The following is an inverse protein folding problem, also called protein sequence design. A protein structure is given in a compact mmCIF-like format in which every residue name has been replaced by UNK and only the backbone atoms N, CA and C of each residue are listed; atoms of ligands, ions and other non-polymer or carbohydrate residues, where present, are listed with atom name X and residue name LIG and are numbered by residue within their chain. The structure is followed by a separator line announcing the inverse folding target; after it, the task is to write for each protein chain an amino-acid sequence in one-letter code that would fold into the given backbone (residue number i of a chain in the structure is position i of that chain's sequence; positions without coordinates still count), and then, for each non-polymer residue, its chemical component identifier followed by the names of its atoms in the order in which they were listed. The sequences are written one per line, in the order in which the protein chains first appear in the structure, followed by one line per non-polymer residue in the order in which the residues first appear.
data_IF_517907937019
#
_entry.id   IF_517907937019
#
_cell.length_a   1.000
_cell.length_b   1.000
_cell.length_c   1.000
_cell.angle_alpha   90.00
_cell.angle_beta   90.00
_cell.angle_gamma   90.00
#
_symmetry.space_group_name_H-M   'P 1'
#
loop_
_entity.id
_entity.type
_entity.pdbx_description
1 polymer ?
#
# COMPACT_ATOMS: atom_id res chain seq x y z
N UNK A 1 -41.82 -10.74 -5.25
CA UNK A 1 -40.38 -11.47 -5.52
C UNK A 1 -39.60 -10.32 -4.44
N UNK A 2 -38.94 -10.90 -3.40
CA UNK A 2 -38.93 -10.28 -2.16
C UNK A 2 -37.80 -9.49 -2.40
N UNK A 3 -37.89 -8.30 -2.01
CA UNK A 3 -36.37 -6.76 -2.60
C UNK A 3 -35.37 -7.70 -1.51
N UNK A 4 -34.16 -8.56 -1.84
CA UNK A 4 -33.33 -8.36 -1.21
C UNK A 4 -32.89 -7.49 -1.03
N UNK A 5 -32.60 -6.22 0.04
CA UNK A 5 -31.71 -4.90 -0.42
C UNK A 5 -30.67 -5.17 0.71
N UNK A 6 -29.86 -5.74 0.08
CA UNK A 6 -28.31 -5.59 0.81
C UNK A 6 -28.18 -4.39 1.59
N UNK A 7 -28.49 -4.08 2.79
CA UNK A 7 -28.18 -2.99 3.69
C UNK A 7 -27.03 -3.89 4.07
N UNK A 8 -25.67 -3.05 4.30
CA UNK A 8 -24.79 -3.17 4.77
C UNK A 8 -24.97 -4.04 5.90
N UNK A 9 -25.11 -5.76 5.58
CA UNK A 9 -24.81 -6.43 6.66
C UNK A 9 -24.34 -6.11 8.01
N UNK A 10 -24.90 -5.76 8.90
CA UNK A 10 -24.36 -5.30 10.29
C UNK A 10 -23.35 -6.31 11.03
N UNK A 11 -22.33 -6.09 10.79
CA UNK A 11 -21.25 -6.62 11.01
C UNK A 11 -21.10 -7.24 12.52
N UNK A 12 -21.24 -8.60 12.58
CA UNK A 12 -21.77 -9.10 14.06
C UNK A 12 -20.46 -8.40 14.67
N UNK A 13 -20.91 -7.61 15.81
CA UNK A 13 -19.54 -6.62 16.59
C UNK A 13 -18.30 -7.29 16.24
N UNK A 14 -17.50 -6.88 15.68
CA UNK A 14 -15.94 -7.52 15.59
C UNK A 14 -15.34 -6.40 16.23
N UNK A 15 -15.26 -6.78 17.27
CA UNK A 15 -14.56 -5.76 18.32
C UNK A 15 -13.79 -4.76 17.17
N UNK A 16 -13.67 -3.40 17.74
CA UNK A 16 -12.79 -2.37 16.51
C UNK A 16 -11.69 -2.82 17.59
N UNK A 17 -10.12 -2.94 15.98
CA UNK A 17 -8.89 -3.30 16.77
C UNK A 17 -8.67 -2.27 17.53
N UNK A 18 -8.54 -2.60 18.99
CA UNK A 18 -8.25 -1.57 19.70
C UNK A 18 -6.85 -1.29 19.40
N UNK A 19 -6.67 -0.13 19.33
CA UNK A 19 -5.40 0.61 19.85
C UNK A 19 -5.29 0.39 21.42
N UNK A 20 -4.87 -0.92 21.80
CA UNK A 20 -4.61 -0.75 23.19
C UNK A 20 -4.63 0.40 23.61
N UNK A 21 -5.31 0.86 24.42
CA UNK A 21 -4.42 2.37 25.18
C UNK A 21 -3.41 2.69 25.99
N UNK A 22 -2.60 1.71 26.13
CA UNK A 22 -1.57 1.27 26.85
C UNK A 22 -0.17 1.51 26.05
N UNK A 23 -0.25 0.69 24.45
CA UNK A 23 0.57 0.86 23.31
C UNK A 23 0.61 1.70 22.27
N UNK A 24 2.08 2.66 21.76
CA UNK A 24 2.40 3.26 20.98
C UNK A 24 2.67 2.39 19.56
N UNK A 25 2.09 2.40 18.72
CA UNK A 25 2.59 1.88 17.21
C UNK A 25 3.33 2.62 16.29
N UNK A 26 4.19 2.63 16.25
CA UNK A 26 5.07 3.47 14.88
C UNK A 26 5.39 2.66 14.25
N UNK A 27 4.82 3.26 13.32
CA UNK A 27 5.27 2.46 11.74
C UNK A 27 6.46 3.55 10.77
N UNK A 28 7.63 2.69 9.99
CA UNK A 28 8.44 3.28 9.12
C UNK A 28 7.39 2.60 7.91
N UNK A 29 6.84 3.31 7.17
CA UNK A 29 6.46 3.02 5.80
C UNK A 29 8.04 2.87 4.64
N UNK A 30 9.07 1.91 4.34
CA UNK A 30 10.48 2.00 3.93
C UNK A 30 9.36 1.82 2.17
N UNK A 31 9.56 2.32 1.43
CA UNK A 31 9.84 2.20 0.05
C UNK A 31 11.05 2.24 -0.96
N UNK A 32 10.84 1.12 -1.50
CA UNK A 32 12.38 0.50 -2.41
C UNK A 32 11.74 1.17 -3.48
N UNK A 33 13.11 1.82 -4.41
CA UNK A 33 12.92 2.44 -5.80
C UNK A 33 12.65 0.91 -6.99
N UNK A 34 11.84 0.53 -7.73
CA UNK A 34 11.72 -0.21 -8.50
C UNK A 34 13.31 0.52 -9.85
N UNK A 35 14.23 0.94 -9.55
CA UNK A 35 14.80 1.05 -10.66
C UNK A 35 16.34 1.14 -9.99
N UNK A 36 15.98 -0.33 -9.40
CA UNK A 36 17.23 -1.07 -9.08
C UNK A 36 18.37 -1.18 -9.95
N UNK A 37 19.56 -0.40 -10.23
CA UNK A 37 20.64 -0.90 -11.10
C UNK A 37 21.04 -2.12 -10.46
N UNK A 38 20.70 -3.46 -10.26
CA UNK A 38 21.74 -4.20 -10.28
C UNK A 38 23.65 -3.93 -11.26
N UNK A 39 24.33 -3.31 -10.03
CA UNK A 39 25.52 -3.35 -10.73
C UNK A 39 27.09 -4.23 -11.55
N UNK A 40 26.92 -3.44 -12.31
CA UNK A 40 28.34 -4.26 -13.21
C UNK A 40 29.34 -4.50 -12.30
N UNK A 41 29.81 -5.81 -12.37
CA UNK A 41 30.72 -6.55 -12.28
C UNK A 41 32.36 -5.64 -12.07
N UNK A 42 32.62 -4.82 -11.81
CA UNK A 42 33.93 -4.12 -11.78
C UNK A 42 33.99 -3.23 -11.00
N UNK A 43 34.08 -3.96 -9.40
CA UNK A 43 34.66 -2.98 -8.90
C UNK A 43 35.97 -3.63 -7.37
N UNK A 44 36.76 -3.87 -7.62
CA UNK A 44 37.28 -4.84 -6.93
C UNK A 44 37.86 -4.08 -5.67
N UNK A 45 36.77 -4.49 -4.77
CA UNK A 45 37.62 -4.42 -2.68
C UNK A 45 36.60 -5.65 -2.16
N UNK A 46 37.55 -6.36 -1.90
CA UNK A 46 37.60 -7.72 -1.26
C UNK A 46 36.80 -7.46 0.10
N UNK A 47 35.46 -7.98 0.01
CA UNK A 47 34.77 -8.59 0.55
C UNK A 47 34.08 -9.59 0.19
N UNK A 48 33.91 -10.71 0.95
CA UNK A 48 33.40 -11.54 0.78
C UNK A 48 31.84 -12.01 1.28
N UNK A 49 31.49 -12.13 -0.73
CA UNK A 49 29.85 -12.22 -0.62
C UNK A 49 29.21 -13.75 -0.56
N UNK A 50 28.31 -13.73 -0.42
CA UNK A 50 27.83 -15.54 -0.16
C UNK A 50 27.29 -15.85 -1.76
N UNK A 51 27.86 -16.91 -1.68
CA UNK A 51 27.72 -17.63 -3.55
C UNK A 51 26.73 -18.02 -4.02
N UNK A 52 25.68 -17.08 -4.56
CA UNK A 52 24.79 -17.31 -5.22
C UNK A 52 25.28 -16.34 -6.49
N UNK A 53 26.16 -16.70 -7.62
CA UNK A 53 26.67 -16.00 -8.84
C UNK A 53 25.72 -16.09 -9.73
N UNK A 54 25.15 -15.53 -10.09
CA UNK A 54 23.77 -15.25 -11.15
C UNK A 54 23.94 -14.84 -12.15
N UNK A 55 25.22 -16.23 -13.18
CA UNK A 55 25.27 -15.75 -14.83
C UNK A 55 23.71 -16.24 -15.01
N UNK A 56 22.72 -15.27 -15.43
CA UNK A 56 21.58 -15.07 -16.37
C UNK A 56 22.57 -14.53 -17.25
N UNK A 57 22.83 -15.15 -18.56
CA UNK A 57 23.21 -14.69 -19.84
C UNK A 57 21.35 -14.86 -20.50
N UNK A 58 20.74 -14.17 -20.30
CA UNK A 58 19.32 -13.87 -21.30
C UNK A 58 19.91 -13.41 -22.74
N UNK A 59 19.85 -13.99 -23.39
CA UNK A 59 20.45 -13.98 -24.59
C UNK A 59 19.58 -12.53 -25.47
N UNK A 60 19.84 -11.78 -25.84
CA UNK A 60 18.96 -10.69 -26.65
C UNK A 60 18.33 -11.53 -28.10
N UNK A 61 17.08 -11.51 -28.09
CA UNK A 61 16.04 -12.17 -29.12
C UNK A 61 16.31 -10.30 -30.21
N UNK A 62 17.11 -10.73 -31.20
CA UNK A 62 17.59 -9.88 -32.54
C UNK A 62 16.32 -10.00 -33.11
N UNK A 63 16.35 -8.58 -33.63
CA UNK A 63 15.18 -8.15 -35.20
C UNK A 63 16.87 -8.14 -36.02
N UNK A 64 16.53 -8.52 -36.82
CA UNK A 64 18.03 -8.86 -38.02
C UNK A 64 18.25 -7.59 -38.28
N UNK A 65 19.63 -7.36 -38.61
CA UNK A 65 20.38 -6.20 -39.26
C UNK A 65 20.73 -5.05 -38.31
N UNK A 66 21.83 -5.01 -37.60
CA UNK A 66 22.89 -3.49 -38.06
C UNK A 66 24.43 -3.65 -37.74
N UNK A 67 25.28 -3.38 -37.91
CA UNK A 67 26.82 -3.41 -37.34
C UNK A 67 27.20 -2.00 -36.92
N UNK A 68 26.82 -1.82 -35.82
CA UNK A 68 27.72 -0.19 -35.34
C UNK A 68 27.94 -0.53 -33.81
N UNK A 69 29.33 0.25 -33.43
CA UNK A 69 29.58 -0.05 -31.99
C UNK A 69 29.15 0.99 -31.27
N UNK A 70 28.30 0.66 -29.98
CA UNK A 70 28.46 1.07 -29.21
C UNK A 70 28.18 -0.01 -27.83
N UNK A 71 28.88 0.55 -26.46
CA UNK A 71 29.13 -0.42 -25.89
C UNK A 71 27.62 -0.53 -24.93
N UNK A 72 26.71 -0.97 -24.95
CA UNK A 72 24.96 -1.08 -24.71
C UNK A 72 25.25 -0.98 -22.96
N UNK A 73 24.93 -0.06 -22.41
CA UNK A 73 24.83 -0.04 -21.05
C UNK A 73 23.54 -1.04 -20.58
N UNK A 74 24.51 -2.07 -20.28
CA UNK A 74 23.17 -3.25 -19.51
C UNK A 74 22.43 -2.55 -18.53
N UNK A 75 21.37 -2.17 -19.32
CA UNK A 75 20.08 -2.11 -17.55
C UNK A 75 19.74 -3.10 -17.11
N UNK A 76 19.99 -3.30 -15.87
CA UNK A 76 19.96 -4.08 -14.64
C UNK A 76 18.30 -3.98 -14.13
N UNK A 77 17.67 -5.09 -14.61
CA UNK A 77 16.14 -4.70 -13.76
C UNK A 77 15.73 -5.66 -14.51
N UNK A 78 14.39 -6.62 -14.28
CA UNK A 78 13.79 -7.81 -14.86
C UNK A 78 12.62 -6.86 -15.56
N UNK A 79 12.65 -7.06 -16.98
CA UNK A 79 11.56 -6.20 -17.86
C UNK A 79 10.35 -6.50 -17.60
N UNK A 80 9.92 -4.86 -17.08
CA UNK A 80 8.30 -5.16 -16.80
C UNK A 80 7.22 -6.02 -17.77
N UNK A 81 6.38 -6.87 -16.72
CA UNK A 81 5.96 -7.61 -17.88
C UNK A 81 6.38 -9.16 -18.16
N UNK A 82 7.52 -9.43 -17.62
CA UNK A 82 8.00 -10.78 -17.26
C UNK A 82 7.34 -11.32 -16.31
N UNK A 83 6.28 -12.85 -16.29
CA UNK A 83 6.21 -13.69 -16.14
C UNK A 83 6.90 -13.82 -14.78
N UNK A 84 7.94 -14.15 -15.01
CA UNK A 84 8.91 -14.29 -13.72
C UNK A 84 9.42 -13.23 -12.76
N UNK A 85 9.14 -11.87 -13.15
CA UNK A 85 9.38 -10.81 -12.23
C UNK A 85 8.91 -10.44 -10.76
N UNK A 86 7.75 -11.63 -10.63
CA UNK A 86 7.25 -11.42 -9.68
C UNK A 86 7.38 -12.39 -8.51
N UNK A 87 8.14 -13.33 -9.14
CA UNK A 87 8.91 -14.67 -8.49
C UNK A 87 10.25 -14.43 -8.15
N UNK A 88 10.95 -13.99 -8.95
CA UNK A 88 11.90 -13.68 -8.88
C UNK A 88 12.24 -12.28 -7.34
N UNK A 89 11.09 -11.30 -7.67
CA UNK A 89 10.87 -10.75 -6.58
C UNK A 89 11.34 -11.01 -5.34
N UNK A 90 9.80 -12.39 -4.97
CA UNK A 90 9.43 -12.76 -3.61
C UNK A 90 11.09 -13.43 -3.59
N UNK A 91 11.83 -14.31 -3.71
CA UNK A 91 13.18 -15.00 -3.68
C UNK A 91 14.13 -13.74 -3.46
N UNK A 92 14.25 -12.72 -4.20
CA UNK A 92 15.27 -11.66 -3.47
C UNK A 92 15.12 -10.99 -2.47
N UNK A 93 13.75 -11.03 -1.82
CA UNK A 93 13.27 -10.18 -0.86
C UNK A 93 12.83 -10.97 0.30
N UNK A 94 13.33 -12.90 0.31
CA UNK A 94 13.02 -13.58 1.45
C UNK A 94 14.04 -14.05 2.83
N UNK A 95 15.35 -13.09 2.10
CA UNK A 95 15.98 -12.91 3.34
C UNK A 95 15.63 -11.87 4.10
N UNK A 96 15.00 -10.83 3.93
CA UNK A 96 14.81 -9.57 4.70
C UNK A 96 14.56 -10.10 6.55
N UNK A 97 15.37 -8.70 6.82
CA UNK A 97 15.83 -9.16 8.92
C UNK A 97 14.67 -8.57 9.18
N UNK A 98 14.46 -9.77 10.00
CA UNK A 98 13.19 -9.41 11.04
C UNK A 98 13.46 -8.82 12.10
N UNK A 99 12.95 -8.70 12.69
CA UNK A 99 13.73 -8.20 14.44
C UNK A 99 12.39 -8.25 15.78
N UNK A 100 13.13 -8.79 16.53
CA UNK A 100 11.65 -9.94 17.55
C UNK A 100 10.91 -8.89 18.17
N UNK A 101 10.99 -7.83 18.16
CA UNK A 101 10.19 -6.16 18.72
C UNK A 101 9.31 -5.91 18.36
N UNK A 102 9.07 -6.26 16.57
CA UNK A 102 8.57 -5.44 15.61
C UNK A 102 7.89 -6.48 14.24
N UNK A 103 6.70 -6.14 14.00
CA UNK A 103 6.19 -6.63 12.73
C UNK A 103 6.36 -5.79 11.52
N UNK A 104 6.68 -7.10 10.61
CA UNK A 104 6.67 -6.36 8.94
C UNK A 104 6.22 -6.88 8.27
N UNK A 105 5.53 -5.74 7.51
CA UNK A 105 4.55 -6.44 6.38
C UNK A 105 4.77 -6.29 5.18
N UNK A 106 5.84 -6.38 4.34
CA UNK A 106 5.98 -6.42 2.88
C UNK A 106 5.33 -6.84 1.78
N UNK A 107 4.93 -5.52 0.88
CA UNK A 107 4.36 -5.91 -0.12
C UNK A 107 4.36 -5.34 -1.34
N UNK A 108 5.22 -6.07 -2.20
CA UNK A 108 6.24 -5.40 -3.11
C UNK A 108 7.03 -4.66 -2.94
N UNK A 109 7.49 -3.80 -3.71
CA UNK A 109 8.36 -2.92 -3.05
C UNK A 109 7.77 -1.56 -1.90
N UNK A 110 6.50 -1.93 -1.32
CA UNK A 110 6.09 -1.43 0.14
C UNK A 110 6.24 -2.04 1.44
N UNK A 111 6.87 -1.36 2.17
CA UNK A 111 7.79 -2.30 3.32
C UNK A 111 7.22 -1.37 4.34
N UNK A 112 6.26 -1.68 5.31
CA UNK A 112 5.96 -0.94 6.99
C UNK A 112 6.81 -1.81 8.00
N UNK A 113 6.61 -1.19 8.69
CA UNK A 113 7.67 -2.11 9.94
C UNK A 113 6.79 -1.33 11.23
N UNK A 114 6.12 -2.14 11.92
CA UNK A 114 5.68 -1.94 13.11
C UNK A 114 5.86 -2.19 14.07
N UNK A 115 6.59 -1.43 15.01
CA UNK A 115 6.80 -1.28 16.76
C UNK A 115 5.76 -0.72 17.37
N UNK A 116 5.66 -1.73 18.60
CA UNK A 116 4.73 -1.62 19.72
C UNK A 116 5.21 -2.11 20.79
N UNK A 117 5.40 -0.46 21.61
CA UNK A 117 5.50 -0.55 23.27
C UNK A 117 4.75 0.28 23.66
N UNK A 118 4.51 0.53 25.33
CA UNK A 118 4.20 0.70 26.26
C UNK A 118 4.65 2.49 26.67
N UNK A 119 6.13 2.56 26.34
CA UNK A 119 6.87 3.76 26.09
C UNK A 119 7.29 4.22 24.53
N UNK A 120 7.07 5.54 24.53
CA UNK A 120 7.21 5.77 23.06
C UNK A 120 8.66 5.83 22.92
N UNK A 121 9.67 5.90 23.60
CA UNK A 121 11.30 6.09 23.52
C UNK A 121 11.43 4.66 23.09
N UNK A 122 11.07 3.88 23.87
CA UNK A 122 11.48 2.45 23.49
C UNK A 122 10.78 1.99 21.98
N UNK A 123 9.43 2.43 21.99
CA UNK A 123 9.18 1.47 20.47
C UNK A 123 9.92 2.26 19.40
N UNK A 124 10.21 3.59 19.79
CA UNK A 124 11.07 4.23 18.53
C UNK A 124 12.27 3.69 18.39
N UNK A 125 13.01 3.33 19.65
CA UNK A 125 14.42 2.75 19.71
C UNK A 125 14.53 1.36 18.82
N UNK A 126 13.04 0.03 19.30
CA UNK A 126 13.28 -0.85 18.51
C UNK A 126 12.63 -0.37 16.85
N UNK A 127 11.96 0.40 16.64
CA UNK A 127 12.36 0.78 15.29
C UNK A 127 13.50 1.08 14.40
N UNK A 128 14.33 1.85 15.26
CA UNK A 128 15.31 2.19 15.15
C UNK A 128 17.02 1.07 14.64
N UNK A 129 16.67 0.47 15.58
CA UNK A 129 17.27 -1.08 15.34
C UNK A 129 16.92 -1.62 14.83
N UNK A 130 15.85 -2.10 14.25
CA UNK A 130 15.37 -2.36 13.00
C UNK A 130 15.44 -1.90 11.59
N UNK A 131 15.35 -0.64 11.85
CA UNK A 131 15.56 0.31 10.35
C UNK A 131 17.27 -0.01 10.22
N UNK A 132 18.50 0.01 11.55
CA UNK A 132 19.68 0.34 10.99
C UNK A 132 19.85 -1.83 10.80
N UNK A 133 19.32 -2.57 10.67
CA UNK A 133 18.94 -3.96 10.33
C UNK A 133 19.19 -3.78 8.74
N UNK A 134 17.65 -3.50 8.48
CA UNK A 134 17.41 -3.23 7.15
C UNK A 134 18.48 -2.27 6.43
N UNK A 135 19.09 -1.46 6.86
CA UNK A 135 20.12 -0.53 6.17
C UNK A 135 21.13 -1.31 5.99
N UNK A 136 21.96 -2.19 6.79
CA UNK A 136 22.92 -2.88 6.67
C UNK A 136 22.37 -4.00 5.43
N UNK A 137 21.22 -4.60 5.67
CA UNK A 137 20.88 -5.38 4.30
C UNK A 137 20.90 -4.90 2.80
N UNK A 138 20.45 -3.88 3.28
CA UNK A 138 19.68 -2.63 1.79
C UNK A 138 21.59 -2.30 1.52
N UNK A 139 22.41 -2.02 1.78
CA UNK A 139 23.67 -2.10 1.30
C UNK A 139 24.73 -3.51 1.07
N UNK A 140 24.17 -4.40 2.22
CA UNK A 140 24.65 -5.52 1.07
C UNK A 140 24.29 -6.28 -0.15
N UNK A 141 22.98 -5.73 -0.13
CA UNK A 141 22.15 -6.50 -1.54
C UNK A 141 22.11 -5.14 -2.82
N UNK A 142 22.54 -3.85 -2.24
CA UNK A 142 22.35 -2.25 -2.82
C UNK A 142 21.46 -2.03 -3.18
N UNK A 143 20.56 -2.32 -2.40
CA UNK A 143 19.19 -1.83 -2.88
C UNK A 143 19.38 -0.16 -2.63
N UNK A 144 18.99 0.72 -3.31
CA UNK A 144 18.14 2.21 -2.82
C UNK A 144 17.13 2.57 -2.15
N UNK A 145 17.04 2.81 -1.15
CA UNK A 145 15.86 3.40 -0.42
C UNK A 145 15.35 4.37 -0.54
N UNK A 146 14.15 4.62 -0.67
CA UNK A 146 13.25 6.18 -1.17
C UNK A 146 13.42 6.85 0.35
N UNK A 147 13.58 7.46 1.16
CA UNK A 147 13.95 8.47 2.02
C UNK A 147 12.62 9.07 1.97
N UNK A 148 12.36 10.29 0.97
CA UNK A 148 11.69 10.76 0.47
C UNK A 148 10.22 10.35 0.53
N UNK A 149 9.81 9.28 0.13
CA UNK A 149 8.57 8.48 0.41
C UNK A 149 8.33 8.09 1.60
N UNK A 150 9.56 7.39 2.23
CA UNK A 150 9.55 7.22 3.67
C UNK A 150 8.51 8.18 4.38
N UNK A 151 7.64 7.52 5.67
CA UNK A 151 7.04 8.10 6.72
C UNK A 151 7.30 7.25 7.69
N UNK A 152 7.29 8.19 8.60
CA UNK A 152 6.98 7.54 10.37
C UNK A 152 5.81 8.45 10.35
N UNK A 153 4.44 6.89 11.32
CA UNK A 153 3.36 7.36 11.55
C UNK A 153 3.27 7.11 13.46
N UNK A 154 3.44 7.59 14.20
CA UNK A 154 2.41 7.33 15.84
C UNK A 154 1.49 7.36 15.53
N UNK A 155 0.79 5.75 15.73
CA UNK A 155 -0.48 5.47 16.17
C UNK A 155 -0.83 5.41 17.73
N UNK A 156 -1.53 6.61 18.16
CA UNK A 156 -1.96 6.63 19.42
C UNK A 156 -2.47 7.01 19.72
N UNK A 157 -3.48 6.93 20.96
CA UNK A 157 -4.91 7.93 21.49
C UNK A 157 -4.43 9.05 21.95
N UNK A 158 -3.17 9.15 22.41
CA UNK A 158 -2.08 9.82 23.75
C UNK A 158 -1.88 11.19 22.75
N UNK A 159 -1.67 12.12 23.49
CA UNK A 159 -1.21 13.46 22.61
C UNK A 159 0.29 13.58 22.46
N UNK A 160 1.23 12.54 22.87
CA UNK A 160 2.90 12.38 22.77
C UNK A 160 2.80 11.89 21.43
N UNK A 161 4.20 12.13 20.51
CA UNK A 161 4.67 12.06 19.56
C UNK A 161 6.06 11.05 19.37
N UNK A 162 6.19 10.27 19.29
CA UNK A 162 7.01 9.36 19.31
C UNK A 162 8.50 10.01 18.95
N UNK A 163 9.89 9.68 19.14
CA UNK A 163 10.85 10.21 18.67
C UNK A 163 11.12 9.91 17.05
N UNK A 164 11.88 11.08 16.71
CA UNK A 164 12.26 10.84 14.93
C UNK A 164 12.96 10.02 14.72
N UNK A 165 12.93 9.14 13.70
CA UNK A 165 13.90 7.83 13.56
C UNK A 165 14.79 8.05 11.83
N UNK A 166 15.45 7.66 11.67
CA UNK A 166 16.70 7.66 10.68
C UNK A 166 16.73 6.72 9.98
N UNK A 167 16.90 7.18 8.61
CA UNK A 167 17.25 5.42 7.60
C UNK A 167 18.47 6.68 6.98
N UNK A 168 19.54 5.56 6.46
CA UNK A 168 20.43 5.93 5.90
C UNK A 168 21.07 7.51 6.10
N UNK A 169 20.98 7.39 7.60
CA UNK A 169 21.77 8.82 8.15
C UNK A 169 20.51 10.25 8.00
N UNK A 170 19.28 10.01 7.11
CA UNK A 170 18.28 10.98 6.71
C UNK A 170 17.18 10.97 7.55
N UNK A 171 16.88 11.63 8.14
CA UNK A 171 15.67 11.66 9.24
C UNK A 171 13.91 11.60 8.65
N UNK A 172 13.58 10.66 8.76
CA UNK A 172 12.23 10.61 8.20
C UNK A 172 11.08 11.30 8.50
N UNK A 173 10.63 12.17 8.08
CA UNK A 173 9.27 12.73 8.42
C UNK A 173 8.29 12.42 8.50
N UNK A 174 8.06 12.99 9.72
CA UNK A 174 6.71 12.22 10.52
C UNK A 174 5.47 12.53 9.97
N UNK A 175 4.36 12.11 10.14
CA UNK A 175 3.27 12.90 9.39
C UNK A 175 1.89 11.97 10.37
N UNK A 176 0.68 12.70 10.10
CA UNK A 176 -0.83 12.40 11.06
C UNK A 176 -1.33 11.12 9.86
N UNK A 177 -0.73 10.79 8.96
CA UNK A 177 -1.38 9.52 8.04
C UNK A 177 -0.22 9.31 7.15
N UNK A 178 -0.55 7.80 7.01
CA UNK A 178 0.08 6.79 6.09
C UNK A 178 -0.59 5.80 4.78
N UNK A 179 -0.41 6.14 3.50
CA UNK A 179 -0.83 5.45 2.31
C UNK A 179 0.08 4.39 2.15
N UNK A 180 -0.81 2.99 2.66
CA UNK A 180 -0.20 1.56 2.81
C UNK A 180 -1.20 1.00 1.90
N UNK A 181 -1.00 0.49 0.67
CA UNK A 181 -1.99 -0.89 0.21
C UNK A 181 -2.92 0.03 -0.47
N UNK A 182 -2.64 1.57 -1.32
CA UNK A 182 -3.85 2.01 -1.24
C UNK A 182 -5.05 2.51 -0.45
N UNK A 183 -5.26 2.72 1.34
CA UNK A 183 -5.47 2.69 2.45
C UNK A 183 -5.05 3.72 2.97
N UNK A 184 -5.59 4.86 3.80
CA UNK A 184 -5.12 5.68 4.54
C UNK A 184 -5.01 5.59 5.92
N UNK A 185 -4.10 5.34 6.16
CA UNK A 185 -4.24 4.92 8.13
C UNK A 185 -4.03 6.00 8.53
N UNK A 186 -5.38 6.94 9.28
CA UNK A 186 -4.82 7.75 10.25
C UNK A 186 -4.30 7.91 11.36
N UNK A 187 -3.58 8.78 12.13
CA UNK A 187 -3.33 8.66 13.38
C UNK A 187 -3.50 8.14 14.64
N UNK A 188 -5.53 8.61 14.44
CA UNK A 188 -6.36 7.18 15.63
C UNK A 188 -7.29 6.54 15.02
N UNK A 189 -6.38 5.95 13.87
CA UNK A 189 -7.32 4.76 13.25
C UNK A 189 -8.78 5.47 13.14
N UNK A 190 -9.40 6.57 12.65
CA UNK A 190 -10.64 6.75 12.50
C UNK A 190 -11.01 6.36 11.36
N UNK A 191 -10.31 6.01 10.48
CA UNK A 191 -10.74 6.45 9.19
C UNK A 191 -11.43 6.85 8.11
N UNK A 192 -11.29 8.07 9.20
CA UNK A 192 -12.16 9.35 8.28
C UNK A 192 -11.19 10.25 7.13
N UNK A 193 -10.23 10.25 6.85
CA UNK A 193 -9.40 10.38 5.59
C UNK A 193 -9.54 9.66 4.81
N UNK A 194 -9.47 8.22 4.91
CA UNK A 194 -9.72 7.56 3.90
C UNK A 194 -10.72 7.41 2.99
N UNK A 195 -12.32 7.27 4.06
CA UNK A 195 -13.67 7.42 3.65
C UNK A 195 -13.74 8.50 3.01
N UNK A 196 -13.26 9.81 2.93
CA UNK A 196 -13.42 10.94 2.35
C UNK A 196 -12.89 10.95 0.93
N UNK A 197 -11.36 10.30 1.07
CA UNK A 197 -10.91 9.85 0.22
C UNK A 197 -11.58 9.28 -1.75
N UNK A 198 -12.15 8.17 -0.46
CA UNK A 198 -13.34 7.30 -1.34
C UNK A 198 -14.25 8.05 -1.60
N UNK A 199 -15.02 8.57 -0.77
CA UNK A 199 -15.97 8.97 -1.06
C UNK A 199 -15.82 9.81 -2.48
N UNK A 200 -14.38 10.83 -2.35
CA UNK A 200 -14.51 11.85 -3.72
C UNK A 200 -14.11 11.06 -4.84
N UNK A 201 -13.21 9.64 -4.47
CA UNK A 201 -13.08 9.12 -6.20
C UNK A 201 -14.05 8.66 -6.26
N UNK A 202 -15.71 8.48 -5.45
CA UNK A 202 -16.62 7.76 -6.06
C UNK A 202 -17.49 8.78 -6.73
N UNK A 203 -17.61 9.85 -6.18
CA UNK A 203 -18.19 10.72 -6.71
C UNK A 203 -17.53 11.43 -8.50
N UNK A 204 -16.03 11.18 -8.44
CA UNK A 204 -15.83 11.66 -9.75
C UNK A 204 -16.23 10.02 -10.91
N UNK A 205 -15.83 8.92 -10.20
CA UNK A 205 -16.26 7.96 -11.10
C UNK A 205 -18.16 7.68 -11.20
N UNK A 206 -18.96 8.53 -10.72
CA UNK A 206 -20.08 8.51 -11.04
C UNK A 206 -20.43 9.75 -11.77
N UNK A 207 -19.26 10.90 -11.63
CA UNK A 207 -19.72 11.77 -12.91
C UNK A 207 -19.14 11.37 -13.99
N UNK A 208 -18.15 10.60 -14.25
CA UNK A 208 -17.71 10.14 -15.56
C UNK A 208 -18.63 9.01 -16.61
N UNK A 209 -19.49 8.35 -15.16
CA UNK A 209 -20.45 7.47 -15.64
C UNK A 209 -21.45 8.58 -15.51
N UNK A 210 -21.94 9.54 -15.80
CA UNK A 210 -23.49 9.84 -15.24
C UNK A 210 -24.36 9.59 -16.52
N UNK A 211 -24.10 9.81 -17.64
CA UNK A 211 -24.22 9.48 -18.96
C UNK A 211 -25.30 8.31 -19.11
N UNK A 212 -24.39 7.20 -18.49
CA UNK A 212 -25.12 5.49 -18.22
C UNK A 212 -25.64 5.53 -17.14
N UNK A 213 -25.36 5.79 -15.65
CA UNK A 213 -26.47 5.78 -14.64
C UNK A 213 -27.44 6.90 -14.32
N UNK A 214 -27.32 8.02 -15.43
CA UNK A 214 -28.54 9.32 -14.77
C UNK A 214 -29.92 8.56 -15.24
N UNK A 215 -30.70 9.22 -14.88
CA UNK A 215 -32.07 9.41 -15.25
C UNK A 215 -32.46 9.35 -16.46
N UNK A 216 -31.16 10.19 -17.32
CA UNK A 216 -31.82 10.43 -18.79
C UNK A 216 -31.11 9.16 -19.42
N UNK A 217 -30.62 8.12 -18.66
CA UNK A 217 -30.14 6.83 -19.79
C UNK A 217 -30.88 5.71 -19.93
N UNK A 218 -30.95 5.38 -21.47
CA UNK A 218 -31.84 4.67 -21.72
C UNK A 218 -31.39 3.20 -21.63
N UNK A 219 -30.83 2.68 -20.40
CA UNK A 219 -30.41 1.52 -20.06
C UNK A 219 -31.15 1.06 -18.99
N UNK A 220 -31.61 -0.43 -19.32
CA UNK A 220 -32.41 -0.87 -18.11
C UNK A 220 -31.62 -0.94 -16.47
N UNK A 221 -32.87 -1.08 -15.78
CA UNK A 221 -32.17 -1.33 -14.14
C UNK A 221 -31.64 -2.08 -14.32
N UNK A 222 -31.49 -3.43 -14.75
CA UNK A 222 -30.72 -4.35 -14.26
C UNK A 222 -29.26 -4.01 -14.83
N UNK A 223 -29.21 -3.16 -15.66
CA UNK A 223 -28.32 -2.95 -16.61
C UNK A 223 -27.18 -1.81 -15.51
N UNK A 224 -28.27 -1.02 -15.45
CA UNK A 224 -27.54 -0.24 -14.20
C UNK A 224 -26.80 -0.52 -12.82
N UNK A 225 -27.72 -1.09 -12.85
CA UNK A 225 -27.40 -2.17 -11.78
C UNK A 225 -26.06 -3.40 -11.41
N UNK A 226 -25.82 -3.41 -12.44
CA UNK A 226 -24.85 -4.25 -12.98
C UNK A 226 -23.51 -3.26 -13.10
N UNK A 227 -23.45 -1.99 -13.49
CA UNK A 227 -22.57 -1.26 -13.87
C UNK A 227 -22.31 -0.53 -11.95
N UNK A 228 -23.22 -0.36 -11.22
CA UNK A 228 -22.82 -0.34 -10.77
C UNK A 228 -21.76 -1.33 -9.00
N UNK A 229 -22.76 -2.64 -9.60
CA UNK A 229 -21.92 -3.91 -9.16
C UNK A 229 -20.45 -4.31 -9.08
N UNK A 230 -20.32 -3.37 -10.22
CA UNK A 230 -18.83 -4.36 -10.86
C UNK A 230 -17.86 -2.98 -10.97
N UNK A 231 -18.56 -1.77 -11.05
CA UNK A 231 -17.66 -0.88 -11.00
C UNK A 231 -17.52 -0.02 -9.89
N UNK A 232 -18.37 0.51 -9.45
CA UNK A 232 -18.46 1.47 -7.92
C UNK A 232 -18.26 1.02 -6.76
N UNK A 233 -19.16 -0.53 -6.48
CA UNK A 233 -19.09 -1.05 -5.74
C UNK A 233 -17.57 -1.49 -5.24
N UNK A 234 -16.84 -2.05 -6.16
CA UNK A 234 -15.77 -2.20 -5.88
C UNK A 234 -14.32 -1.58 -4.92
N UNK A 235 -14.51 -0.06 -5.61
CA UNK A 235 -13.63 1.19 -5.15
C UNK A 235 -13.99 1.30 -3.68
N UNK A 236 -15.02 1.55 -2.93
CA UNK A 236 -15.43 1.31 -1.58
C UNK A 236 -15.01 0.04 -0.63
N UNK A 237 -15.52 -1.21 -1.32
CA UNK A 237 -14.99 -2.39 -0.58
C UNK A 237 -14.25 -3.08 -0.35
N UNK A 238 -12.89 -1.81 -1.01
CA UNK A 238 -12.07 -2.27 -0.89
C UNK A 238 -11.20 -2.06 0.57
N UNK A 239 -10.85 -3.05 1.04
CA UNK A 239 -10.12 -3.22 2.64
C UNK A 239 -11.34 -2.74 3.50
N UNK A 240 -12.38 -3.62 3.10
CA UNK A 240 -13.72 -3.24 3.81
C UNK A 240 -13.13 -3.75 5.58
N UNK A 241 -12.60 -4.78 5.40
CA UNK A 241 -12.14 -5.52 7.16
C UNK A 241 -11.58 -4.67 7.69
N UNK A 242 -10.94 -3.71 7.18
CA UNK A 242 -10.19 -2.84 8.26
C UNK A 242 -10.92 -1.86 8.33
N UNK A 243 -11.32 -0.92 7.62
CA UNK A 243 -12.20 0.63 7.69
C UNK A 243 -13.76 0.30 7.84
N UNK A 244 -13.94 -1.16 7.78
CA UNK A 244 -15.38 -1.32 8.34
C UNK A 244 -15.53 -1.47 10.00
N UNK A 245 -14.52 -1.05 10.51
CA UNK A 245 -14.74 -0.82 12.24
C UNK A 245 -14.63 0.95 12.58
N UNK A 246 -14.69 1.59 11.27
CA UNK A 246 -15.15 3.11 11.57
C UNK A 246 -15.96 3.18 12.71
N UNK A 247 -16.19 4.52 13.07
CA UNK A 247 -17.69 5.31 13.59
C UNK A 247 -18.78 4.75 12.74
N UNK A 248 -20.05 4.69 13.09
CA UNK A 248 -21.27 4.91 12.43
C UNK A 248 -21.62 5.89 11.70
N UNK A 249 -21.08 7.03 12.06
CA UNK A 249 -20.89 8.37 11.63
C UNK A 249 -20.30 8.52 10.48
N UNK A 250 -18.87 8.10 10.29
CA UNK A 250 -17.87 8.01 9.55
C UNK A 250 -18.74 6.81 7.73
N UNK A 251 -19.00 5.96 8.70
CA UNK A 251 -19.59 4.67 7.46
C UNK A 251 -20.82 5.17 6.52
N UNK A 252 -21.88 5.73 7.64
CA UNK A 252 -23.11 6.99 6.85
C UNK A 252 -22.73 7.55 5.41
N UNK A 253 -21.47 8.33 5.40
CA UNK A 253 -21.09 8.85 4.50
C UNK A 253 -21.15 8.25 3.35
N UNK A 254 -20.23 7.00 3.14
CA UNK A 254 -20.62 6.00 2.33
C UNK A 254 -21.78 5.23 1.89
N UNK A 255 -23.29 5.24 2.79
CA UNK A 255 -24.31 4.28 2.75
C UNK A 255 -25.00 5.62 2.16
N UNK A 256 -24.89 6.97 2.38
CA UNK A 256 -25.56 8.16 1.69
C UNK A 256 -25.02 8.10 0.42
N UNK A 257 -24.09 7.90 0.07
CA UNK A 257 -23.69 7.76 -1.50
C UNK A 257 -24.45 6.40 -1.78
N UNK A 258 -24.27 5.47 -1.30
CA UNK A 258 -24.90 4.20 -1.92
C UNK A 258 -26.31 4.51 -2.54
N UNK A 259 -27.21 5.04 -1.24
CA UNK A 259 -28.46 5.03 -1.04
C UNK A 259 -28.86 6.06 -2.42
N UNK A 260 -27.98 7.34 -2.60
CA UNK A 260 -28.52 8.13 -3.30
C UNK A 260 -27.99 7.73 -5.08
N UNK A 261 -27.28 6.97 -5.09
CA UNK A 261 -26.69 6.63 -6.52
C UNK A 261 -27.77 5.58 -6.70
N UNK A 262 -28.25 4.73 -5.72
CA UNK A 262 -29.11 3.59 -6.32
C UNK A 262 -30.77 4.32 -6.34
N UNK A 263 -30.74 5.01 -5.50
CA UNK A 263 -31.87 5.66 -6.18
C UNK A 263 -32.35 6.88 -7.54
N UNK A 264 -30.73 6.73 -8.20
CA UNK A 264 -31.09 7.11 -9.50
C UNK A 264 -31.10 6.06 -10.40
N UNK A 265 -30.05 4.48 -9.91
CA UNK A 265 -30.59 3.62 -11.25
C UNK A 265 -31.47 3.02 -11.00
N UNK A 266 -32.16 2.75 -10.13
CA UNK A 266 -33.62 2.68 -9.61
C UNK A 266 -34.56 3.74 -9.95
N UNK A 267 -35.18 3.99 -11.02
CA UNK A 267 -35.95 4.85 -10.72
C UNK A 267 -36.79 4.19 -9.94
N UNK A 268 -37.29 4.68 -8.82
CA UNK A 268 -37.86 4.87 -8.10
C UNK A 268 -39.78 4.87 -8.32
N UNK A 269 -40.14 4.29 -8.93
CA UNK A 269 -41.34 4.12 -9.29
C UNK A 269 -42.39 4.57 -7.92
N UNK A 270 -42.94 5.72 -7.65
CA UNK A 270 -43.81 6.20 -6.27
C UNK A 270 -42.83 6.75 -5.63
#
# INVERSE_FOLDING_TARGET
MEYNSVRLSRPTAQRKPAANPERFLVTANVRSSHRARLPRADDRSGVDVPPLRWRLQLAPVSPASTPCDSVDTFRSGVPQGSILGPVLYLIYTADLPGHAFTTTATYTDDTAILSTHENQDSASDSLQQHLNLIEKWLRQWRIKANTDKSVQVTFTLRRKTCPPVKLCNVQIPQADDAKYLGMHLDRRLTWRKHIWTKRKQLDCELMNMYWLIGCKSQLSDASKMTIYKTILKPVWTYGIQLWGTASHSNIEILERFQSKTMRRCSIFHT
#
